data_IF_337331813255
#
_entry.id   IF_337331813255
#
_cell.length_a   1.000
_cell.length_b   1.000
_cell.length_c   1.000
_cell.angle_alpha   90.00
_cell.angle_beta   90.00
_cell.angle_gamma   90.00
#
_symmetry.space_group_name_H-M   'P 1'
#
loop_
_entity.id
_entity.type
_entity.pdbx_description
1 polymer ?
#
# COMPACT_ATOMS: atom_id res chain seq x y z
N UNK A 1 19.61 -19.96 -10.56
CA UNK A 1 19.55 -17.85 -11.22
C UNK A 1 19.33 -16.88 -10.62
N UNK A 2 19.96 -15.64 -10.35
CA UNK A 2 19.12 -14.42 -9.64
C UNK A 2 18.04 -14.62 -10.68
N UNK A 3 17.43 -13.62 -10.03
CA UNK A 3 16.48 -12.94 -10.95
C UNK A 3 17.14 -11.83 -12.06
N UNK A 4 17.93 -11.17 -11.58
CA UNK A 4 19.33 -10.29 -12.37
C UNK A 4 19.84 -11.05 -13.16
N UNK A 5 20.07 -11.92 -13.46
CA UNK A 5 20.83 -12.76 -14.23
C UNK A 5 19.93 -13.15 -15.40
N UNK A 6 18.61 -13.45 -14.77
CA UNK A 6 17.46 -14.00 -15.32
C UNK A 6 16.88 -12.49 -16.62
N UNK A 7 16.66 -11.72 -16.07
CA UNK A 7 16.82 -9.92 -17.04
C UNK A 7 17.84 -9.84 -17.98
N UNK A 8 18.98 -10.18 -17.65
CA UNK A 8 20.68 -9.70 -18.10
C UNK A 8 20.20 -10.75 -19.61
N UNK A 9 19.42 -11.85 -19.43
CA UNK A 9 19.24 -12.77 -20.77
C UNK A 9 18.45 -12.18 -21.77
N UNK A 10 17.41 -11.37 -21.36
CA UNK A 10 16.30 -11.19 -22.23
C UNK A 10 17.08 -9.34 -22.82
N UNK A 11 16.81 -9.15 -23.90
CA UNK A 11 16.89 -7.68 -24.45
C UNK A 11 15.12 -6.77 -24.77
N UNK A 12 15.19 -5.37 -24.47
CA UNK A 12 13.67 -5.25 -24.65
C UNK A 12 13.57 -5.62 -25.84
N UNK A 13 14.14 -5.53 -26.83
CA UNK A 13 13.11 -6.10 -28.17
C UNK A 13 12.14 -7.13 -27.98
N UNK A 14 13.26 -8.22 -27.37
CA UNK A 14 12.77 -9.60 -27.21
C UNK A 14 11.49 -9.61 -26.32
N UNK A 15 11.70 -8.90 -25.23
CA UNK A 15 10.39 -8.65 -24.43
C UNK A 15 8.96 -8.00 -25.40
N UNK A 16 9.16 -7.00 -25.83
CA UNK A 16 8.29 -6.51 -26.65
C UNK A 16 7.75 -7.28 -27.82
N UNK A 17 8.69 -7.69 -28.25
CA UNK A 17 8.86 -8.75 -29.72
C UNK A 17 7.60 -9.60 -28.79
N UNK A 18 7.90 -10.51 -28.01
CA UNK A 18 6.94 -11.35 -27.13
C UNK A 18 5.58 -10.98 -26.79
N UNK A 19 5.56 -9.73 -25.75
CA UNK A 19 4.41 -9.20 -25.31
C UNK A 19 3.23 -8.98 -26.50
N UNK A 20 4.00 -8.10 -27.66
CA UNK A 20 2.61 -7.63 -28.50
C UNK A 20 2.68 -8.72 -29.40
N UNK A 21 3.51 -9.94 -29.61
CA UNK A 21 2.89 -10.70 -30.77
C UNK A 21 2.87 -11.94 -30.59
N UNK A 22 3.86 -12.44 -29.35
CA UNK A 22 3.82 -14.14 -28.99
C UNK A 22 2.48 -14.16 -28.50
N UNK A 23 2.35 -13.43 -27.13
CA UNK A 23 1.55 -12.95 -25.70
C UNK A 23 0.48 -13.53 -26.14
N UNK A 24 -0.36 -14.05 -25.72
CA UNK A 24 -2.19 -14.14 -25.86
C UNK A 24 -2.83 -12.51 -25.14
N UNK A 25 -3.78 -12.28 -26.04
CA UNK A 25 -4.62 -11.63 -25.84
C UNK A 25 -5.32 -11.58 -24.36
N UNK A 26 -5.53 -12.50 -24.15
CA UNK A 26 -6.53 -12.38 -22.73
C UNK A 26 -5.16 -13.30 -21.59
N UNK A 27 -5.55 -13.31 -19.93
CA UNK A 27 -5.09 -13.87 -19.33
C UNK A 27 -5.43 -15.36 -19.46
N UNK A 28 -4.47 -16.48 -19.19
CA UNK A 28 -5.62 -18.12 -19.59
C UNK A 28 -6.08 -17.93 -18.04
N UNK A 29 -7.53 -18.41 -17.93
CA UNK A 29 -8.31 -18.28 -17.14
C UNK A 29 -7.76 -19.50 -15.90
N UNK A 30 -6.53 -20.18 -15.89
CA UNK A 30 -6.82 -21.14 -14.69
C UNK A 30 -5.02 -20.60 -13.73
N UNK A 31 -4.50 -19.13 -14.36
CA UNK A 31 -3.43 -18.89 -13.49
C UNK A 31 -3.59 -18.33 -12.65
N UNK A 32 -4.38 -18.72 -11.25
CA UNK A 32 -4.87 -18.46 -10.17
C UNK A 32 -3.46 -18.18 -9.00
N UNK A 33 -3.03 -19.28 -9.17
CA UNK A 33 -2.16 -20.17 -8.45
C UNK A 33 -0.79 -19.60 -7.67
N UNK A 34 -0.69 -18.59 -8.38
CA UNK A 34 0.60 -17.79 -7.40
C UNK A 34 0.39 -16.17 -7.96
N UNK A 35 0.48 -15.89 -6.61
CA UNK A 35 0.92 -13.76 -6.69
C UNK A 35 0.00 -13.06 -8.35
N UNK A 36 -1.26 -13.24 -8.24
CA UNK A 36 -2.12 -12.84 -9.03
C UNK A 36 -2.56 -11.51 -8.55
N UNK A 37 -1.90 -10.86 -7.27
CA UNK A 37 -2.11 -9.85 -6.79
C UNK A 37 -1.41 -8.60 -7.67
N UNK A 38 -0.05 -8.77 -9.03
CA UNK A 38 0.23 -7.65 -8.92
C UNK A 38 0.44 -8.06 -10.78
N UNK A 39 0.34 -7.44 -11.30
CA UNK A 39 0.18 -7.55 -12.88
C UNK A 39 1.17 -6.63 -13.48
N UNK A 40 1.85 -6.64 -14.78
CA UNK A 40 2.88 -6.11 -15.98
C UNK A 40 1.65 -5.19 -16.42
N UNK A 41 1.47 -4.05 -16.93
CA UNK A 41 0.61 -3.39 -17.80
C UNK A 41 1.19 -2.28 -18.38
N UNK A 42 1.40 -2.89 -19.70
CA UNK A 42 1.74 -2.37 -21.45
C UNK A 42 0.73 -2.17 -22.38
N UNK A 43 0.32 -1.57 -23.11
CA UNK A 43 -0.31 -1.47 -24.41
C UNK A 43 -2.02 -2.01 -24.38
N UNK A 44 -2.87 -1.74 -23.67
CA UNK A 44 -3.32 -2.01 -23.03
C UNK A 44 -3.68 -3.89 -22.72
N UNK A 45 -2.68 -4.43 -22.49
CA UNK A 45 -2.48 -5.31 -22.31
C UNK A 45 -2.07 -5.85 -20.69
N UNK A 46 -2.95 -6.80 -19.69
CA UNK A 46 -2.41 -6.75 -18.64
C UNK A 46 -2.29 -8.05 -18.38
N UNK A 47 -1.17 -8.51 -17.32
CA UNK A 47 -0.91 -9.92 -17.61
C UNK A 47 -0.62 -10.65 -15.81
N UNK A 48 -0.88 -11.57 -15.39
CA UNK A 48 -0.21 -11.32 -13.86
C UNK A 48 1.45 -11.47 -14.28
N UNK A 49 2.36 -11.20 -13.28
CA UNK A 49 3.51 -10.98 -13.45
C UNK A 49 4.35 -12.09 -13.24
N UNK A 50 4.57 -13.24 -12.30
CA UNK A 50 4.92 -14.50 -12.06
C UNK A 50 4.32 -14.90 -13.51
N UNK A 51 3.42 -15.13 -14.01
CA UNK A 51 3.09 -16.12 -15.17
C UNK A 51 4.03 -15.73 -16.21
N UNK A 52 3.85 -13.74 -16.46
CA UNK A 52 4.82 -13.28 -17.77
C UNK A 52 6.28 -14.13 -17.27
N UNK A 53 6.90 -13.74 -16.33
CA UNK A 53 8.42 -14.24 -16.29
C UNK A 53 7.95 -15.64 -16.64
N UNK A 54 7.76 -16.23 -16.59
CA UNK A 54 7.79 -18.02 -16.15
C UNK A 54 7.05 -18.17 -17.85
N UNK A 55 6.55 -17.77 -18.58
CA UNK A 55 6.11 -17.61 -20.33
C UNK A 55 7.45 -17.01 -20.93
N UNK A 56 7.97 -15.90 -20.71
CA UNK A 56 8.87 -15.52 -21.20
C UNK A 56 10.25 -16.47 -21.14
N UNK A 57 10.68 -17.07 -19.87
CA UNK A 57 11.75 -17.90 -19.51
C UNK A 57 11.08 -19.14 -20.63
N UNK A 58 10.07 -20.11 -20.62
CA UNK A 58 9.64 -20.71 -21.64
C UNK A 58 10.24 -20.49 -22.54
N UNK A 59 9.22 -19.82 -22.94
CA UNK A 59 9.81 -19.45 -25.23
C UNK A 59 10.87 -19.15 -25.20
N UNK A 60 11.53 -18.57 -24.00
CA UNK A 60 13.06 -18.27 -24.43
C UNK A 60 13.90 -19.39 -24.26
N UNK A 61 13.69 -20.42 -24.26
CA UNK A 61 14.43 -21.47 -23.27
C UNK A 61 15.57 -21.34 -22.39
N UNK A 62 14.97 -20.58 -21.17
CA UNK A 62 15.67 -19.92 -20.29
C UNK A 62 15.57 -20.77 -19.15
N UNK A 63 16.83 -21.36 -18.57
CA UNK A 63 16.27 -21.82 -17.17
C UNK A 63 16.38 -21.17 -15.98
N UNK A 64 14.99 -21.48 -16.07
CA UNK A 64 14.26 -20.46 -14.40
C UNK A 64 13.62 -21.57 -13.51
N UNK A 65 13.71 -21.44 -12.48
CA UNK A 65 13.03 -22.04 -11.51
C UNK A 65 12.12 -21.08 -10.71
N UNK A 66 11.20 -21.44 -10.95
CA UNK A 66 9.80 -20.62 -10.40
C UNK A 66 10.15 -20.63 -8.76
N UNK A 67 10.56 -21.63 -8.35
CA UNK A 67 10.78 -21.79 -6.74
C UNK A 67 11.09 -21.25 -6.14
N UNK A 68 12.47 -21.09 -6.82
CA UNK A 68 13.70 -19.69 -6.56
C UNK A 68 13.27 -18.42 -6.65
N UNK A 69 11.87 -18.42 -7.03
CA UNK A 69 11.57 -16.86 -7.83
C UNK A 69 10.58 -16.30 -6.63
N UNK A 70 11.32 -15.88 -5.25
CA UNK A 70 10.39 -14.46 -4.40
C UNK A 70 10.10 -13.61 -5.51
N UNK A 71 8.66 -13.57 -5.82
CA UNK A 71 8.12 -11.91 -6.19
C UNK A 71 8.26 -11.15 -4.95
N UNK A 72 9.35 -10.82 -5.01
CA UNK A 72 9.80 -9.76 -3.72
C UNK A 72 9.33 -8.05 -4.84
N UNK A 73 8.99 -7.11 -3.92
CA UNK A 73 8.86 -5.61 -4.76
C UNK A 73 9.95 -5.61 -5.68
N UNK A 74 11.61 -6.24 -5.32
CA UNK A 74 13.09 -5.73 -5.57
C UNK A 74 12.45 -5.82 -7.25
N UNK A 75 12.23 -7.61 -7.43
CA UNK A 75 12.15 -7.92 -8.67
C UNK A 75 11.27 -7.63 -9.66
N UNK A 76 9.99 -7.30 -9.12
CA UNK A 76 8.71 -6.41 -10.28
C UNK A 76 9.82 -5.42 -10.38
N UNK A 77 9.74 -4.03 -9.74
CA UNK A 77 10.47 -3.54 -9.89
C UNK A 77 11.15 -3.19 -11.21
N UNK A 78 12.38 -4.19 -11.14
CA UNK A 78 13.47 -4.17 -11.65
C UNK A 78 13.02 -4.74 -12.62
N UNK A 79 12.12 -5.80 -13.64
CA UNK A 79 11.38 -6.27 -14.87
C UNK A 79 10.68 -4.78 -15.16
N UNK A 80 9.82 -4.22 -14.50
CA UNK A 80 9.09 -2.88 -14.76
C UNK A 80 10.30 -1.71 -15.31
N UNK A 81 11.23 -1.79 -14.49
CA UNK A 81 12.15 -0.81 -15.03
C UNK A 81 13.06 -0.72 -16.32
N UNK A 82 13.47 -2.02 -16.69
CA UNK A 82 14.30 -2.17 -17.57
C UNK A 82 13.86 -2.76 -19.19
N UNK A 83 12.09 -3.10 -18.78
CA UNK A 83 11.36 -3.22 -19.86
C UNK A 83 10.12 -2.42 -20.25
N UNK A 84 10.15 -1.58 -19.57
CA UNK A 84 9.26 0.06 -19.61
C UNK A 84 7.67 -0.75 -19.41
N UNK A 85 7.75 -1.37 -18.55
CA UNK A 85 6.01 -1.57 -18.11
C UNK A 85 5.41 -0.65 -16.79
N UNK A 86 4.19 -0.40 -16.54
CA UNK A 86 3.36 -0.07 -15.77
C UNK A 86 3.30 -1.41 -14.80
N UNK A 87 2.86 -0.96 -13.46
CA UNK A 87 2.62 -2.31 -12.80
C UNK A 87 1.24 -1.67 -11.98
N UNK A 88 0.50 -2.93 -11.91
CA UNK A 88 -1.38 -2.37 -11.22
C UNK A 88 -0.70 -3.74 -9.73
N UNK A 89 -1.72 -3.30 -9.01
CA UNK A 89 -1.95 -3.79 -7.69
C UNK A 89 -3.24 -4.30 -7.56
N UNK A 90 -3.91 -5.37 -8.10
CA UNK A 90 -5.40 -6.17 -7.65
C UNK A 90 -5.68 -6.10 -6.05
N UNK A 91 -6.72 -5.36 -5.51
CA UNK A 91 -7.06 -5.39 -4.22
C UNK A 91 -7.86 -6.30 -3.74
N UNK A 92 -6.53 -7.43 -3.54
CA UNK A 92 -6.75 -9.09 -2.80
C UNK A 92 -5.68 -8.88 -1.58
N UNK A 93 -6.35 -10.36 -1.06
CA UNK A 93 -5.88 -10.85 -0.14
C UNK A 93 -6.12 -12.06 0.59
N UNK A 94 -4.88 -12.95 1.08
CA UNK A 94 -5.05 -14.48 1.48
C UNK A 94 -5.83 -14.84 2.66
N UNK A 95 -5.93 -15.97 3.09
CA UNK A 95 -6.65 -16.48 4.29
C UNK A 95 -5.83 -16.28 5.23
N UNK A 96 -4.16 -16.08 5.53
CA UNK A 96 -3.40 -15.79 6.50
C UNK A 96 -3.84 -14.26 6.83
N UNK A 97 -3.35 -13.26 5.97
CA UNK A 97 -4.05 -11.82 5.71
C UNK A 97 -5.21 -11.87 6.67
N UNK A 98 -6.54 -12.26 5.98
CA UNK A 98 -7.59 -12.26 6.59
C UNK A 98 -7.56 -12.39 8.09
N UNK A 99 -6.79 -13.76 8.55
CA UNK A 99 -7.40 -14.12 9.97
C UNK A 99 -6.53 -13.09 11.01
N UNK A 100 -5.12 -12.75 10.37
CA UNK A 100 -4.16 -11.68 11.04
C UNK A 100 -5.09 -10.21 11.45
N UNK A 101 -5.74 -9.56 10.32
CA UNK A 101 -6.49 -9.09 10.57
C UNK A 101 -7.85 -8.95 11.22
N UNK A 102 -8.43 -9.76 11.08
CA UNK A 102 -9.67 -10.59 12.59
C UNK A 102 -9.09 -9.94 13.60
N UNK A 103 -8.16 -10.76 13.84
CA UNK A 103 -7.33 -10.83 15.32
C UNK A 103 -6.79 -9.36 15.75
N UNK A 104 -6.08 -8.54 14.94
CA UNK A 104 -6.03 -7.09 14.66
C UNK A 104 -7.14 -6.08 15.15
N UNK A 105 -8.36 -6.39 14.37
CA UNK A 105 -9.89 -5.75 14.76
C UNK A 105 -10.28 -5.95 16.23
N UNK A 106 -10.25 -7.68 16.66
CA UNK A 106 -11.08 -8.10 17.50
C UNK A 106 -10.19 -7.21 19.03
N UNK A 107 -8.68 -6.83 19.09
CA UNK A 107 -7.55 -6.21 19.73
C UNK A 107 -8.54 -4.74 20.14
N UNK A 108 -8.89 -3.71 18.93
CA UNK A 108 -9.38 -2.66 19.12
C UNK A 108 -10.55 -2.52 20.46
N UNK A 109 -11.57 -3.69 20.59
CA UNK A 109 -11.99 -3.44 21.85
C UNK A 109 -13.04 -2.15 21.52
N UNK A 110 -13.35 -1.13 22.58
CA UNK A 110 -14.17 0.08 22.46
C UNK A 110 -13.53 0.49 21.51
N UNK A 111 -12.85 1.29 20.68
CA UNK A 111 -12.12 1.97 19.54
C UNK A 111 -12.43 1.88 18.43
N UNK A 112 -13.32 0.51 18.10
CA UNK A 112 -13.50 0.13 17.09
C UNK A 112 -14.40 1.60 16.09
N UNK A 113 -15.69 2.09 16.48
CA UNK A 113 -16.27 3.16 15.55
C UNK A 113 -15.17 4.54 15.34
N UNK A 114 -14.31 4.44 16.33
CA UNK A 114 -13.17 5.60 15.89
C UNK A 114 -12.28 5.00 14.13
N UNK A 115 -12.01 3.86 14.79
CA UNK A 115 -11.26 3.15 13.46
C UNK A 115 -12.36 3.09 12.21
N UNK A 116 -13.56 2.52 12.54
CA UNK A 116 -14.02 3.13 11.18
C UNK A 116 -14.22 4.33 10.68
N UNK A 117 -14.68 5.27 11.02
CA UNK A 117 -14.58 6.34 11.45
C UNK A 117 -12.85 7.27 10.30
N UNK A 118 -11.72 6.73 10.75
CA UNK A 118 -10.74 6.76 10.13
C UNK A 118 -10.60 5.89 9.15
N UNK A 119 -11.05 5.25 8.61
CA UNK A 119 -10.61 4.32 7.94
C UNK A 119 -11.74 5.20 6.43
N UNK A 120 -13.08 5.57 6.98
CA UNK A 120 -13.63 6.20 5.89
C UNK A 120 -13.60 7.59 5.39
N UNK A 121 -12.67 7.98 6.48
CA UNK A 121 -11.63 9.31 6.58
C UNK A 121 -10.55 8.97 4.88
N UNK A 122 -10.21 8.32 5.12
CA UNK A 122 -8.70 7.46 4.25
C UNK A 122 -9.42 7.50 2.80
N UNK A 123 -10.75 6.35 2.69
CA UNK A 123 -11.24 6.15 1.51
C UNK A 123 -11.52 7.71 1.23
N UNK A 124 -12.45 8.27 1.53
CA UNK A 124 -12.38 9.70 0.82
C UNK A 124 -11.04 10.52 0.36
N UNK A 125 -10.11 10.30 1.18
CA UNK A 125 -9.26 10.93 0.58
C UNK A 125 -8.54 9.95 -0.90
N UNK A 126 -8.67 8.94 -1.13
CA UNK A 126 -8.46 7.96 -1.82
C UNK A 126 -8.98 8.19 -3.24
N UNK A 127 -10.29 7.96 -3.15
CA UNK A 127 -11.14 8.05 -4.12
C UNK A 127 -11.14 9.36 -4.78
N UNK A 128 -10.96 10.55 -3.85
CA UNK A 128 -11.09 11.88 -4.42
C UNK A 128 -9.76 12.73 -5.26
N UNK A 129 -8.79 11.79 -4.85
CA UNK A 129 -7.68 11.60 -5.21
C UNK A 129 -7.33 10.81 -6.51
N UNK A 130 -8.26 9.68 -6.33
CA UNK A 130 -7.52 8.39 -7.67
C UNK A 130 -6.01 8.26 -7.25
N UNK A 131 -5.88 8.30 -5.87
CA UNK A 131 -4.98 6.98 -5.22
C UNK A 131 -4.48 5.87 -5.72
N UNK A 132 -3.51 5.44 -6.74
CA UNK A 132 -3.02 4.44 -7.17
C UNK A 132 -2.80 3.14 -6.21
N UNK A 133 -3.22 2.21 -6.19
CA UNK A 133 -3.27 1.27 -4.58
C UNK A 133 -1.28 0.40 -4.85
N UNK A 134 -0.88 1.16 -5.83
CA UNK A 134 0.47 0.03 -6.20
C UNK A 134 1.60 1.12 -5.13
N UNK A 135 0.78 2.22 -5.54
CA UNK A 135 1.94 3.73 -4.82
C UNK A 135 1.65 3.41 -3.27
N UNK A 136 0.87 3.12 -2.62
CA UNK A 136 0.11 3.32 -1.42
C UNK A 136 1.12 1.98 -0.31
N UNK A 137 1.27 1.76 0.74
CA UNK A 137 1.10 1.00 1.57
C UNK A 137 0.27 1.16 2.71
N UNK A 138 -0.30 -0.10 3.60
CA UNK A 138 -0.89 -0.11 4.14
C UNK A 138 -0.43 -0.76 5.41
N UNK A 139 -0.54 -1.09 6.44
CA UNK A 139 0.45 -1.82 7.73
C UNK A 139 -0.94 -2.10 8.74
N UNK A 140 -0.64 -3.14 9.33
CA UNK A 140 -1.12 -3.44 10.61
C UNK A 140 0.16 -4.02 11.90
N UNK A 141 0.07 -3.44 12.86
CA UNK A 141 1.07 -3.87 13.94
C UNK A 141 0.10 -4.37 15.22
N UNK A 142 0.60 -5.87 15.31
CA UNK A 142 -0.53 -6.21 16.35
C UNK A 142 0.00 -6.03 17.93
N UNK A 143 1.34 -5.31 18.04
CA UNK A 143 2.33 -5.48 19.65
C UNK A 143 2.10 -4.09 20.16
N UNK A 144 1.67 -3.26 19.32
CA UNK A 144 0.82 -1.99 19.69
C UNK A 144 -0.54 -1.53 19.38
N UNK A 145 -1.33 -2.41 18.52
CA UNK A 145 -2.49 -2.22 17.97
C UNK A 145 -2.69 -1.14 17.16
N UNK A 146 -1.53 -0.84 16.05
CA UNK A 146 -1.53 0.00 15.61
C UNK A 146 -1.66 -0.02 13.73
N UNK A 147 -2.56 0.52 13.20
CA UNK A 147 -2.44 0.42 11.89
C UNK A 147 -1.83 1.89 11.06
N UNK A 148 -1.25 1.78 10.50
CA UNK A 148 -1.16 2.74 9.12
C UNK A 148 -1.10 3.21 7.72
N UNK A 149 -0.96 4.17 7.04
CA UNK A 149 -0.80 4.31 5.70
C UNK A 149 0.39 5.23 5.40
N UNK A 150 1.06 4.22 4.90
CA UNK A 150 2.83 4.66 4.52
C UNK A 150 2.66 5.20 2.94
N UNK A 151 3.26 6.28 2.56
CA UNK A 151 3.58 6.86 1.34
C UNK A 151 5.23 6.81 1.26
N UNK A 152 5.36 6.75 0.07
CA UNK A 152 6.88 5.83 -0.09
C UNK A 152 7.43 5.57 1.22
N UNK A 153 8.17 6.05 1.97
CA UNK A 153 8.92 5.29 3.44
C UNK A 153 8.65 5.54 4.65
N UNK A 154 7.38 6.73 4.77
CA UNK A 154 7.19 7.00 6.06
C UNK A 154 5.79 6.73 5.87
N UNK A 155 4.95 6.95 7.56
CA UNK A 155 4.32 7.01 7.80
C UNK A 155 3.30 8.38 7.55
N UNK A 156 2.47 8.46 7.07
CA UNK A 156 1.58 9.69 6.85
C UNK A 156 0.70 10.08 7.77
N UNK A 157 -0.01 8.70 8.08
CA UNK A 157 -1.56 8.45 8.96
C UNK A 157 -1.01 7.27 9.68
N UNK A 158 -0.99 7.39 10.92
CA UNK A 158 -1.71 5.79 11.80
C UNK A 158 -2.53 6.24 12.69
N UNK A 159 -3.54 5.08 13.53
CA UNK A 159 -4.43 4.87 14.29
C UNK A 159 -3.34 3.86 14.97
N UNK A 160 -3.64 4.05 16.29
CA UNK A 160 -3.24 2.76 17.60
C UNK A 160 -3.98 3.45 19.05
N UNK A 161 -4.58 2.25 19.44
CA UNK A 161 -5.02 2.18 20.80
C UNK A 161 -4.19 1.55 21.54
N UNK A 162 -4.18 2.73 23.03
CA UNK A 162 -3.25 2.65 24.15
C UNK A 162 -4.08 2.99 25.19
N UNK A 163 -3.97 2.44 26.57
CA UNK A 163 -4.58 2.36 27.62
C UNK A 163 -6.45 2.56 27.29
N UNK A 164 -6.68 2.56 26.34
CA UNK A 164 -7.83 2.30 26.29
C UNK A 164 -8.38 4.05 25.47
N UNK A 165 -7.66 4.32 24.90
CA UNK A 165 -7.44 5.48 24.37
C UNK A 165 -7.13 5.70 22.64
N UNK A 166 -7.25 6.15 22.39
CA UNK A 166 -6.72 6.44 20.71
C UNK A 166 -5.75 7.50 20.65
N UNK A 167 -4.38 6.57 20.10
CA UNK A 167 -3.59 7.77 19.80
C UNK A 167 -3.73 7.93 17.87
N UNK A 168 -4.14 8.83 17.54
CA UNK A 168 -4.15 9.41 16.00
C UNK A 168 -2.64 10.58 15.11
N UNK A 169 -1.92 9.75 14.61
CA UNK A 169 -0.88 10.49 14.25
C UNK A 169 -1.12 10.86 12.62
N UNK A 170 -0.66 12.07 12.73
CA UNK A 170 -1.51 12.84 11.55
C UNK A 170 0.41 13.67 10.77
N UNK A 171 0.00 13.55 9.75
CA UNK A 171 1.47 14.30 8.35
C UNK A 171 0.76 15.60 8.68
N UNK A 172 1.38 16.79 9.09
CA UNK A 172 0.89 18.02 9.39
C UNK A 172 1.54 18.91 8.69
N UNK A 173 1.42 20.02 7.70
CA UNK A 173 2.18 21.39 7.50
C UNK A 173 2.81 22.03 8.89
N UNK A 174 3.75 21.57 8.79
CA UNK A 174 4.51 22.38 10.62
C UNK A 174 3.99 23.73 10.96
N UNK A 175 3.58 24.95 9.87
CA UNK A 175 3.13 25.86 10.20
C UNK A 175 1.37 25.78 10.36
N UNK A 176 1.02 25.32 10.11
CA UNK A 176 -0.51 25.06 10.17
C UNK A 176 -0.79 24.63 11.49
N UNK A 177 0.42 23.59 12.03
CA UNK A 177 0.31 23.33 13.01
C UNK A 177 1.11 23.98 14.69
N UNK A 178 2.00 25.00 14.21
CA UNK A 178 2.41 25.52 15.46
C UNK A 178 1.23 26.36 15.50
N UNK A 179 0.30 26.76 14.52
CA UNK A 179 -0.24 27.46 14.55
C UNK A 179 -1.75 27.13 15.69
N UNK A 180 -2.28 26.05 15.72
CA UNK A 180 -3.57 24.98 16.16
C UNK A 180 -2.91 24.48 17.46
N UNK A 181 -1.42 24.31 17.79
CA UNK A 181 -1.09 23.21 18.16
C UNK A 181 -2.04 23.19 19.99
N UNK A 182 -2.24 24.72 20.52
CA UNK A 182 -2.80 24.53 21.94
C UNK A 182 -4.12 23.75 21.88
N UNK A 183 -4.69 23.44 20.78
CA UNK A 183 -6.21 23.19 20.39
C UNK A 183 -5.90 21.74 20.50
N UNK A 184 -4.83 21.13 20.34
CA UNK A 184 -4.25 19.43 20.41
C UNK A 184 -4.10 18.77 21.62
N UNK A 185 -4.64 18.08 21.89
CA UNK A 185 -4.01 16.84 23.00
C UNK A 185 -2.72 16.16 22.44
N UNK A 186 -1.62 16.86 22.02
CA UNK A 186 -0.67 16.43 21.39
C UNK A 186 0.22 15.26 22.69
N UNK A 187 0.52 14.24 22.14
CA UNK A 187 1.49 13.06 22.90
C UNK A 187 2.55 13.36 22.23
N UNK A 188 2.98 13.16 21.21
CA UNK A 188 4.52 13.30 20.32
C UNK A 188 4.43 13.98 19.12
N UNK A 189 5.39 14.55 18.67
CA UNK A 189 5.18 15.64 17.59
C UNK A 189 7.02 14.54 17.03
N UNK A 190 6.98 14.57 15.85
CA UNK A 190 8.49 14.24 15.22
C UNK A 190 8.55 14.96 13.58
N UNK A 191 10.00 15.45 13.40
CA UNK A 191 10.05 16.49 12.13
C UNK A 191 10.03 15.23 11.44
N UNK A 192 8.98 15.51 10.33
CA UNK A 192 8.66 14.51 8.99
C UNK A 192 10.21 14.20 8.16
N UNK A 193 11.33 13.62 8.46
CA UNK A 193 11.99 13.81 7.13
C UNK A 193 11.94 13.10 6.20
N UNK A 194 11.81 13.89 4.68
CA UNK A 194 11.16 13.31 3.59
C UNK A 194 11.05 14.98 2.47
N UNK A 195 10.68 15.10 1.27
CA UNK A 195 10.00 16.00 0.40
C UNK A 195 8.76 15.58 0.17
N UNK A 196 7.79 17.17 0.38
CA UNK A 196 8.80 18.27 0.42
C UNK A 196 9.03 18.41 2.04
N UNK A 197 9.64 19.20 2.16
CA UNK A 197 10.50 19.76 3.70
C UNK A 197 9.07 20.79 4.77
N UNK A 198 9.40 21.15 5.97
CA UNK A 198 8.92 21.53 6.86
C UNK A 198 7.08 20.97 6.87
N UNK A 199 7.31 19.47 6.87
CA UNK A 199 6.26 18.79 7.77
C UNK A 199 6.54 17.99 9.19
N UNK A 200 5.41 17.72 9.67
CA UNK A 200 5.85 16.74 11.20
C UNK A 200 4.81 15.92 11.18
N UNK A 201 5.25 15.05 12.08
CA UNK A 201 4.05 13.89 12.34
C UNK A 201 4.02 14.04 13.59
N UNK A 202 2.76 14.50 13.96
CA UNK A 202 1.87 14.78 15.01
C UNK A 202 1.25 13.63 15.90
N UNK A 203 1.43 12.84 16.90
CA UNK A 203 0.31 12.29 17.48
C UNK A 203 -0.36 13.03 18.60
N UNK A 204 -1.41 12.75 18.24
CA UNK A 204 -2.74 13.69 18.79
C UNK A 204 -3.52 12.33 19.79
N UNK A 205 -4.31 12.41 20.87
CA UNK A 205 -5.20 11.53 21.77
C UNK A 205 -6.93 12.25 21.89
N UNK A 206 -7.27 11.48 21.27
CA UNK A 206 -8.94 11.79 20.80
C UNK A 206 -9.76 10.59 21.60
N UNK A 207 -11.12 11.08 21.80
CA UNK A 207 -11.89 10.06 22.39
C UNK A 207 -13.22 10.22 21.40
N UNK A 208 -13.43 11.08 20.73
CA UNK A 208 -14.16 10.66 19.18
C UNK A 208 -13.96 11.33 18.27
N UNK A 209 -14.17 10.85 16.77
CA UNK A 209 -13.30 11.31 15.64
C UNK A 209 -13.52 13.37 15.46
N UNK A 210 -14.42 13.70 15.91
CA UNK A 210 -15.16 15.07 16.21
C UNK A 210 -14.18 16.17 17.18
N UNK A 211 -13.66 15.53 18.16
CA UNK A 211 -12.53 15.97 18.88
C UNK A 211 -11.14 16.52 17.94
N UNK A 212 -11.51 16.01 16.66
CA UNK A 212 -10.54 16.90 15.80
C UNK A 212 -10.93 17.77 15.15
N UNK A 213 -9.81 19.39 14.81
CA UNK A 213 -10.78 20.54 14.14
C UNK A 213 -10.12 20.49 13.10
N UNK A 214 -11.30 20.99 12.51
CA UNK A 214 -11.78 20.52 10.64
C UNK A 214 -10.68 20.80 9.96
N UNK A 215 -10.23 22.21 10.12
CA UNK A 215 -8.80 22.34 9.98
C UNK A 215 -7.55 21.59 9.56
N UNK A 216 -7.25 20.57 10.54
CA UNK A 216 -6.15 19.66 10.55
C UNK A 216 -6.19 18.43 9.94
N UNK A 217 -7.72 17.90 9.55
CA UNK A 217 -8.14 17.27 8.90
C UNK A 217 -8.17 17.78 7.30
N UNK A 218 -8.24 18.63 7.36
CA UNK A 218 -8.15 19.40 5.87
C UNK A 218 -6.79 19.28 5.36
N UNK A 219 -5.72 20.10 6.25
CA UNK A 219 -4.56 20.40 6.25
C UNK A 219 -3.94 18.65 6.28
N UNK A 220 -4.41 17.60 6.99
CA UNK A 220 -3.56 16.42 6.65
C UNK A 220 -3.95 15.60 5.50
N UNK A 221 -5.07 16.07 4.93
CA UNK A 221 -5.65 15.48 3.84
C UNK A 221 -4.56 16.39 2.23
N UNK A 222 -4.26 17.40 2.73
CA UNK A 222 -3.54 17.96 1.41
C UNK A 222 -2.37 17.46 1.64
N UNK A 223 -1.49 17.32 2.84
CA UNK A 223 -0.16 16.80 2.97
C UNK A 223 0.00 15.28 2.51
N UNK A 224 -1.53 14.88 2.73
CA UNK A 224 -1.13 12.94 2.11
C UNK A 224 -1.24 12.95 1.00
N UNK A 225 -2.46 14.13 0.22
CA UNK A 225 -2.25 14.07 -1.26
C UNK A 225 -0.45 14.66 -1.56
N UNK A 226 -0.01 15.44 -1.01
CA UNK A 226 1.05 16.21 -1.53
C UNK A 226 2.12 14.90 -1.52
N UNK A 227 2.39 14.06 -0.18
CA UNK A 227 3.26 13.12 -0.07
C UNK A 227 2.88 11.87 -2.02
N UNK A 228 1.76 11.54 -1.70
CA UNK A 228 1.68 11.11 -3.09
C UNK A 228 2.29 11.42 -3.86
N UNK A 229 1.62 12.78 -4.44
CA UNK A 229 2.11 13.44 -5.73
C UNK A 229 3.73 13.64 -5.30
N UNK A 230 3.94 13.66 -4.84
CA UNK A 230 5.86 13.66 -5.26
C UNK A 230 6.17 12.49 -5.50
N UNK A 231 5.68 11.06 -5.59
CA UNK A 231 5.92 10.17 -5.97
C UNK A 231 5.05 8.71 -6.57
N UNK A 232 3.95 9.73 -7.12
CA UNK A 232 3.06 8.99 -8.07
C UNK A 232 4.04 8.58 -9.35
N UNK A 233 4.67 9.11 -10.11
CA UNK A 233 5.43 8.89 -11.14
C UNK A 233 6.55 8.46 -11.00
N UNK A 234 7.43 8.18 -9.40
CA UNK A 234 8.78 7.63 -9.24
C UNK A 234 8.70 5.97 -9.10
N UNK A 235 9.81 5.81 -10.01
CA UNK A 235 10.05 4.27 -10.10
C UNK A 235 9.89 3.47 -8.29
N UNK A 236 9.35 2.77 -7.72
CA UNK A 236 9.21 1.87 -7.14
C UNK A 236 10.34 1.30 -6.33
N UNK A 237 11.34 0.48 -7.56
CA UNK A 237 12.64 0.35 -6.99
C UNK A 237 13.70 1.00 -6.20
N UNK A 238 13.07 2.67 -6.08
CA UNK A 238 13.74 3.65 -5.69
C UNK A 238 13.45 4.01 -4.10
N UNK A 239 12.72 2.69 -3.67
CA UNK A 239 11.89 2.87 -2.27
C UNK A 239 12.40 2.16 -1.92
N UNK A 240 13.15 1.43 -0.20
CA UNK A 240 13.35 0.55 0.38
C UNK A 240 12.36 0.03 0.59
N UNK A 241 12.54 -1.62 0.21
CA UNK A 241 11.98 -2.46 0.16
C UNK A 241 11.23 -3.86 1.33
N UNK A 242 11.72 -2.93 2.77
CA UNK A 242 11.17 -3.84 3.87
C UNK A 242 10.09 -3.11 4.66
N UNK A 243 8.94 -3.47 4.54
CA UNK A 243 8.01 -3.07 6.03
C UNK A 243 7.50 -4.54 5.57
N UNK A 244 7.87 -5.55 6.50
CA UNK A 244 6.96 -6.87 6.80
C UNK A 244 5.97 -6.71 7.24
N UNK A 245 5.13 -5.74 7.51
CA UNK A 245 3.81 -5.15 8.35
C UNK A 245 2.97 -5.13 7.33
N UNK A 246 2.79 -5.05 5.97
CA UNK A 246 2.03 -4.42 5.20
C UNK A 246 0.84 -5.52 5.30
N UNK A 247 -0.30 -5.15 5.26
CA UNK A 247 -1.81 -5.93 5.62
C UNK A 247 -2.46 -5.42 4.34
N UNK A 248 -2.70 -6.78 3.40
CA UNK A 248 -3.46 -6.16 2.06
C UNK A 248 -4.80 -6.21 2.58
N UNK A 249 -5.32 -6.67 3.46
CA UNK A 249 -7.22 -6.27 3.58
C UNK A 249 -7.58 -4.98 4.63
N UNK A 250 -6.66 -4.61 5.13
CA UNK A 250 -6.73 -2.92 5.42
C UNK A 250 -6.79 -1.97 4.21
N UNK A 251 -5.56 -2.50 3.27
CA UNK A 251 -5.65 -1.79 1.87
C UNK A 251 -7.24 -2.02 1.53
N UNK A 252 -7.09 -3.26 1.23
CA UNK A 252 -8.70 -3.77 0.37
C UNK A 252 -10.06 -2.63 0.98
N UNK A 253 -9.83 -2.91 2.59
CA UNK A 253 -11.13 -2.31 3.54
C UNK A 253 -11.28 -0.66 2.67
N UNK A 254 -9.99 -0.07 3.13
CA UNK A 254 -10.30 1.63 2.73
C UNK A 254 -10.33 1.76 1.22
N UNK A 255 -9.72 0.89 0.42
CA UNK A 255 -10.17 0.83 -1.11
C UNK A 255 -10.99 0.89 -1.47
N UNK A 256 -11.83 -0.07 -1.08
CA UNK A 256 -13.55 -0.50 -1.26
C UNK A 256 -14.18 0.48 -0.31
N UNK A 257 -14.09 1.48 1.01
CA UNK A 257 -14.57 1.86 1.61
C UNK A 257 -15.95 1.01 2.39
N UNK A 258 -15.82 -0.09 2.61
CA UNK A 258 -16.23 -1.10 3.41
C UNK A 258 -16.12 -1.21 4.86
N UNK A 259 -17.58 -1.56 5.00
CA UNK A 259 -17.89 -1.50 6.51
C UNK A 259 -17.07 -2.93 7.11
N UNK A 260 -15.90 -2.15 8.28
CA UNK A 260 -15.10 -2.96 8.84
C UNK A 260 -15.41 -4.09 9.38
N UNK A 261 -16.66 -3.77 10.56
CA UNK A 261 -17.61 -5.09 11.71
C UNK A 261 -18.58 -5.72 10.80
N UNK A 262 -19.02 -5.49 9.29
CA UNK A 262 -19.62 -6.18 8.36
C UNK A 262 -18.65 -7.12 8.27
N UNK A 263 -17.52 -6.43 6.95
CA UNK A 263 -16.74 -7.53 6.67
C UNK A 263 -15.96 -8.61 7.40
N UNK A 264 -15.75 -8.45 8.96
CA UNK A 264 -15.00 -9.18 9.84
C UNK A 264 -15.98 -10.09 10.03
N UNK A 265 -17.39 -9.92 9.82
CA UNK A 265 -18.64 -10.95 10.32
C UNK A 265 -18.44 -11.74 9.29
N UNK A 266 -18.56 -11.33 7.84
CA UNK A 266 -18.77 -12.45 7.00
C UNK A 266 -17.69 -13.31 6.37
N UNK A 267 -16.54 -13.00 7.48
CA UNK A 267 -15.19 -13.55 7.22
C UNK A 267 -14.96 -14.10 8.50
N UNK A 268 -15.58 -14.30 9.49
CA UNK A 268 -15.74 -14.72 10.35
C UNK A 268 -15.42 -16.35 9.75
N UNK A 269 -14.51 -17.16 10.53
CA UNK A 269 -14.35 -19.10 9.78
C UNK A 269 -14.29 -19.68 11.40
#
# INVERSE_FOLDING_TARGET
MTFSEFIKQLTTEQVDIWWNTISPNEVPKNVEDENWKYHLSKNDKNFPFKWTVKELAAYYSIDFNLKDFSSTDLNRNSFCDVFDFDIVEELVYNRTESNSFVDFYNSLQQTKNIFQEALDYLNKIILSNQINPYKIRMATRDSNRQAMVIIGMRAVFAIRQENNKVKLALILDKTIYENKRSNLNVKYEEQFKGKPENKVLVSIEITKWNDIPKEILENNTDEIVLQYDTIKDSKRSSWNTEANTTNSVLKYLIFKGQNVEEWVNSNKI
#
